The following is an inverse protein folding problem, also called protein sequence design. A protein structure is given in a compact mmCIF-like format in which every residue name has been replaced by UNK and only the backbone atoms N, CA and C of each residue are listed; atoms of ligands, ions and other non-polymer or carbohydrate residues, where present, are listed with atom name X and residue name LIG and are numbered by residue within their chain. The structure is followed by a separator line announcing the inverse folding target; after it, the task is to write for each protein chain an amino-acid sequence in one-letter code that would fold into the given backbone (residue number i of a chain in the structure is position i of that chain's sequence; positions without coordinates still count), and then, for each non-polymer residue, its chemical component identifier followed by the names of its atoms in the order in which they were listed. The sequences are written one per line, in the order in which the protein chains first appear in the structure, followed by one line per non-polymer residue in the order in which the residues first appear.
data_IF_554192943397
#
_entry.id   IF_554192943397
#
_cell.length_a   1.000
_cell.length_b   1.000
_cell.length_c   1.000
_cell.angle_alpha   90.00
_cell.angle_beta   90.00
_cell.angle_gamma   90.00
#
_symmetry.space_group_name_H-M   'P 1'
#
loop_
_entity.id
_entity.type
_entity.pdbx_description
1 polymer ?
#
# COMPACT_ATOMS: atom_id res chain seq x y z
N UNK A 1 -3.34 -12.25 3.34
CA UNK A 1 -2.36 -11.41 2.37
C UNK A 1 -1.06 -12.23 1.95
N UNK A 2 -0.13 -11.06 0.77
CA UNK A 2 1.41 -11.74 0.47
C UNK A 2 2.28 -11.34 1.65
N UNK A 3 2.96 -12.48 1.89
CA UNK A 3 3.71 -12.19 3.11
C UNK A 3 4.74 -10.63 2.60
N UNK A 4 5.59 -10.52 3.66
CA UNK A 4 6.60 -9.19 3.22
C UNK A 4 8.03 -9.44 3.97
N UNK A 5 8.94 -9.68 3.50
CA UNK A 5 10.32 -10.54 3.87
C UNK A 5 11.34 -9.29 3.59
N UNK A 6 11.68 -9.46 2.39
CA UNK A 6 12.94 -8.73 1.91
C UNK A 6 12.34 -8.13 0.35
N UNK A 7 12.28 -6.94 0.22
CA UNK A 7 11.65 -6.40 -0.81
C UNK A 7 12.76 -5.46 -1.89
N UNK A 8 12.80 -6.01 -2.97
CA UNK A 8 14.06 -5.21 -4.06
C UNK A 8 13.68 -4.88 -5.29
N UNK A 9 13.32 -3.00 -5.12
CA UNK A 9 12.80 -2.73 -6.36
C UNK A 9 12.93 -1.49 -6.49
N UNK A 10 12.85 -0.78 -7.83
CA UNK A 10 13.17 0.23 -8.54
C UNK A 10 12.26 1.52 -7.99
N UNK A 11 12.92 2.46 -7.39
CA UNK A 11 11.94 3.51 -6.74
C UNK A 11 11.75 4.43 -7.79
N UNK A 12 10.57 4.88 -7.21
CA UNK A 12 9.42 5.78 -7.95
C UNK A 12 9.28 7.02 -7.04
N UNK A 13 9.78 8.17 -7.90
CA UNK A 13 9.33 9.57 -6.45
C UNK A 13 8.31 9.83 -7.12
N UNK A 14 7.47 10.47 -5.83
CA UNK A 14 6.72 11.91 -5.91
C UNK A 14 6.59 13.02 -4.74
N UNK A 15 7.59 13.91 -5.35
CA UNK A 15 7.95 14.57 -4.49
C UNK A 15 7.15 15.56 -4.06
N UNK A 16 6.23 14.97 -3.17
CA UNK A 16 5.39 16.10 -3.07
C UNK A 16 4.77 15.91 -1.41
N UNK A 17 4.74 16.47 -0.36
CA UNK A 17 3.83 17.12 0.83
C UNK A 17 2.35 16.31 1.05
N UNK A 18 1.80 15.86 1.57
CA UNK A 18 0.22 16.07 1.98
C UNK A 18 -0.30 15.91 0.64
N UNK A 19 -0.14 14.72 0.26
CA UNK A 19 -0.42 13.23 -0.96
C UNK A 19 -1.81 12.71 0.02
N UNK A 20 -2.89 13.06 -0.33
CA UNK A 20 -4.11 13.20 0.03
C UNK A 20 -4.46 11.99 -0.46
N UNK A 21 -5.51 11.31 0.38
CA UNK A 21 -6.40 9.81 -0.44
C UNK A 21 -7.44 10.26 -1.69
N UNK A 22 -7.61 11.69 -1.87
CA UNK A 22 -8.49 11.63 -3.60
C UNK A 22 -7.53 12.04 -4.21
N UNK A 23 -6.12 12.23 -4.12
CA UNK A 23 -5.22 12.58 -4.99
C UNK A 23 -4.61 10.65 -5.28
N UNK A 24 -4.88 9.90 -4.54
CA UNK A 24 -4.20 8.48 -4.66
C UNK A 24 -5.19 8.16 -5.65
N UNK A 25 -6.35 7.56 -5.24
CA UNK A 25 -7.59 7.47 -5.81
C UNK A 25 -8.57 8.05 -5.81
N UNK A 26 -8.84 8.34 -7.04
CA UNK A 26 -10.19 9.85 -6.83
C UNK A 26 -11.76 9.04 -6.51
N UNK A 27 -12.77 10.21 -5.90
CA UNK A 27 -13.49 9.59 -5.47
C UNK A 27 -15.22 8.88 -6.37
N UNK A 28 -14.35 9.58 -7.37
CA UNK A 28 -14.97 8.94 -8.98
C UNK A 28 -15.72 7.46 -9.21
N UNK A 29 -14.26 6.87 -8.46
CA UNK A 29 -13.73 5.10 -9.02
C UNK A 29 -14.22 4.41 -7.25
N UNK A 30 -14.29 5.09 -6.26
CA UNK A 30 -15.11 4.44 -5.46
C UNK A 30 -16.58 3.82 -5.56
N UNK A 31 -17.03 4.64 -5.91
CA UNK A 31 -18.42 3.82 -6.49
C UNK A 31 -18.71 2.29 -6.74
N UNK A 32 -16.91 1.36 -7.09
CA UNK A 32 -16.87 -0.17 -7.59
C UNK A 32 -17.25 -0.78 -6.26
N UNK A 33 -17.70 -1.40 -6.43
CA UNK A 33 -18.31 -2.83 -5.12
C UNK A 33 -16.94 -3.56 -4.96
N UNK A 34 -16.62 -4.00 -6.12
CA UNK A 34 -15.21 -4.73 -6.26
C UNK A 34 -13.83 -4.22 -5.82
N UNK A 35 -13.45 -5.19 -4.85
CA UNK A 35 -12.08 -5.08 -4.01
C UNK A 35 -10.94 -5.13 -4.97
N UNK A 36 -10.79 -4.70 -6.18
CA UNK A 36 -9.78 -5.10 -7.39
C UNK A 36 -10.04 -4.11 -8.71
N UNK A 37 -8.92 -3.59 -9.27
CA UNK A 37 -9.27 -2.66 -10.32
C UNK A 37 -9.09 -1.59 -10.12
N UNK A 38 -8.18 -1.19 -9.16
CA UNK A 38 -8.22 0.29 -8.70
C UNK A 38 -6.91 0.83 -8.93
N UNK A 39 -5.58 -0.12 -9.40
CA UNK A 39 -4.60 -0.22 -9.78
C UNK A 39 -3.93 0.99 -10.88
N UNK A 40 -5.00 0.21 -12.02
CA UNK A 40 -5.26 1.22 -13.08
C UNK A 40 -5.64 2.89 -12.96
N UNK A 41 -6.50 3.18 -11.61
CA UNK A 41 -6.83 4.65 -11.40
C UNK A 41 -6.02 5.14 -10.33
N UNK A 42 -4.64 4.46 -10.14
CA UNK A 42 -4.09 5.05 -9.05
C UNK A 42 -3.22 6.47 -10.32
N UNK A 43 -3.86 7.84 -8.59
CA UNK A 43 -2.87 8.76 -9.14
C UNK A 43 -3.75 9.57 -10.58
N UNK A 44 -4.71 9.43 -11.02
CA UNK A 44 -5.69 9.37 -11.99
C UNK A 44 -5.29 11.04 -12.37
N UNK A 45 -5.56 11.24 -11.61
CA UNK A 45 -5.63 13.25 -11.74
C UNK A 45 -4.26 13.70 -12.23
N UNK A 46 -2.92 13.01 -12.01
CA UNK A 46 -1.94 13.42 -12.09
C UNK A 46 -1.48 12.14 -13.18
N UNK A 47 -1.92 10.98 -13.49
CA UNK A 47 -1.25 10.24 -14.99
C UNK A 47 -1.95 10.35 -16.19
N UNK A 48 -2.79 11.34 -16.15
CA UNK A 48 -4.01 11.40 -17.34
C UNK A 48 -4.02 12.94 -17.38
N UNK A 49 -4.10 13.18 -18.80
CA UNK A 49 -4.16 14.43 -19.06
C UNK A 49 -5.93 14.45 -19.50
N UNK A 50 -7.38 14.19 -18.95
CA UNK A 50 -7.83 13.95 -19.27
C UNK A 50 -8.88 13.05 -17.76
N UNK A 51 -10.07 13.89 -17.30
CA UNK A 51 -10.93 13.27 -16.49
C UNK A 51 -11.32 11.48 -16.56
N UNK A 52 -11.10 11.05 -15.25
CA UNK A 52 -11.27 9.55 -15.45
C UNK A 52 -12.64 9.16 -15.03
N UNK A 53 -13.38 7.85 -15.41
CA UNK A 53 -15.09 7.48 -14.78
C UNK A 53 -14.59 6.47 -14.54
N UNK A 54 -15.46 5.18 -13.65
CA UNK A 54 -15.50 4.26 -13.50
C UNK A 54 -15.84 3.58 -14.83
N UNK A 55 -15.24 2.31 -15.61
CA UNK A 55 -15.10 1.52 -16.42
C UNK A 55 -14.62 1.83 -17.93
N UNK A 56 -13.74 3.32 -17.72
CA UNK A 56 -13.32 3.27 -18.49
C UNK A 56 -11.84 2.68 -19.26
N UNK A 57 -11.81 2.89 -20.51
CA UNK A 57 -10.38 1.72 -20.80
C UNK A 57 -9.69 2.75 -20.77
N UNK A 58 -8.21 2.72 -19.65
CA UNK A 58 -7.21 3.27 -19.49
C UNK A 58 -6.04 3.44 -20.35
N UNK A 59 -6.31 2.28 -21.31
CA UNK A 59 -5.30 2.03 -22.31
C UNK A 59 -5.22 2.83 -23.45
N UNK A 60 -6.10 4.29 -23.67
CA UNK A 60 -6.68 4.91 -24.78
C UNK A 60 -6.45 6.05 -24.10
N UNK A 61 -6.52 6.26 -23.23
CA UNK A 61 -6.42 7.76 -22.15
C UNK A 61 -5.17 8.18 -22.43
N UNK A 62 -5.10 9.87 -22.86
CA UNK A 62 -3.84 10.50 -23.22
C UNK A 62 -2.97 10.63 -21.47
N UNK A 63 -1.36 9.99 -21.92
CA UNK A 63 -0.66 10.14 -20.44
C UNK A 63 -0.34 11.52 -20.51
N UNK A 64 -0.21 11.91 -19.08
CA UNK A 64 0.86 13.14 -18.91
C UNK A 64 2.15 12.91 -19.01
N UNK A 65 2.99 13.07 -19.79
CA UNK A 65 4.23 12.97 -19.91
C UNK A 65 5.20 13.15 -18.92
N UNK A 66 4.81 14.48 -18.16
CA UNK A 66 5.53 15.00 -16.76
C UNK A 66 5.53 14.38 -15.71
N UNK A 67 4.02 13.43 -15.34
CA UNK A 67 4.24 12.63 -14.29
C UNK A 67 5.31 11.45 -14.05
N UNK A 68 5.85 11.27 -13.07
CA UNK A 68 7.17 10.62 -12.59
C UNK A 68 6.37 9.23 -13.14
N UNK A 69 4.86 8.79 -12.61
CA UNK A 69 5.27 7.20 -13.02
C UNK A 69 4.88 7.16 -14.35
N UNK A 70 4.26 7.73 -15.46
CA UNK A 70 4.51 7.60 -16.83
C UNK A 70 6.38 7.94 -17.39
N UNK A 71 6.80 7.85 -17.06
CA UNK A 71 8.08 7.70 -17.44
C UNK A 71 9.10 6.69 -17.44
N UNK A 72 9.18 5.68 -18.83
CA UNK A 72 10.12 4.66 -18.91
C UNK A 72 10.71 4.34 -17.50
N UNK A 73 11.64 5.30 -17.36
CA UNK A 73 12.98 4.56 -16.06
C UNK A 73 11.93 4.09 -14.68
N UNK A 74 11.04 4.48 -14.80
CA UNK A 74 10.10 4.31 -13.12
C UNK A 74 8.43 2.97 -13.52
N UNK A 75 8.53 2.25 -14.72
CA UNK A 75 8.09 1.47 -15.11
C UNK A 75 8.20 0.32 -14.17
N UNK A 76 7.27 -0.56 -13.57
CA UNK A 76 7.56 -1.63 -12.84
C UNK A 76 8.02 -1.16 -11.25
N UNK A 77 7.82 0.08 -10.50
CA UNK A 77 8.22 0.81 -9.63
C UNK A 77 7.76 -0.63 -8.22
N UNK A 78 8.11 -0.65 -7.67
CA UNK A 78 7.40 -0.87 -6.60
C UNK A 78 7.88 -0.82 -5.29
N UNK A 79 8.62 0.16 -4.83
CA UNK A 79 9.09 1.25 -4.18
C UNK A 79 8.60 2.81 -4.29
N UNK A 80 7.86 2.98 -3.55
CA UNK A 80 7.60 5.06 -3.87
C UNK A 80 8.44 5.71 -2.57
N UNK A 81 8.74 6.97 -2.85
CA UNK A 81 9.08 7.94 -2.14
C UNK A 81 8.70 9.00 -2.02
N UNK A 82 8.16 9.48 -0.98
CA UNK A 82 7.09 10.79 -1.13
C UNK A 82 8.01 11.34 -0.26
N UNK A 83 6.76 13.09 0.56
CA UNK A 83 7.35 13.83 1.34
C UNK A 83 6.42 13.55 2.64
N UNK A 84 6.94 14.13 3.23
CA UNK A 84 5.30 14.19 4.91
C UNK A 84 4.26 14.50 4.55
N UNK A 85 3.05 13.52 5.62
CA UNK A 85 2.28 13.66 5.84
C UNK A 85 1.46 13.00 4.62
N UNK A 86 1.83 11.69 4.09
CA UNK A 86 1.18 10.78 3.20
C UNK A 86 0.04 10.19 3.36
N UNK A 87 -1.13 10.20 2.43
CA UNK A 87 -2.45 9.60 2.89
C UNK A 87 -3.20 10.04 3.61
N UNK A 88 -3.12 11.81 3.90
CA UNK A 88 -3.67 12.13 4.84
C UNK A 88 -4.86 12.57 3.80
N UNK A 89 -5.97 13.51 4.18
CA UNK A 89 -7.67 13.89 3.99
C UNK A 89 -8.59 12.32 4.34
N UNK A 90 -9.51 11.86 3.65
CA UNK A 90 -10.34 11.06 3.98
C UNK A 90 -10.45 9.77 4.10
N UNK A 91 -10.50 8.67 5.43
CA UNK A 91 -10.36 7.57 5.40
C UNK A 91 -10.71 6.54 4.42
N UNK A 92 -9.94 5.83 3.52
CA UNK A 92 -10.35 5.45 2.02
C UNK A 92 -8.98 4.15 2.48
N UNK A 93 -9.85 3.28 2.24
CA UNK A 93 -9.02 1.39 1.78
C UNK A 93 -8.59 1.34 0.96
N UNK A 94 -9.23 2.41 -0.27
CA UNK A 94 -9.10 2.00 -1.77
C UNK A 94 -7.81 2.49 -2.01
N UNK A 95 -7.09 3.67 -0.94
CA UNK A 95 -5.98 4.03 -1.25
C UNK A 95 -4.73 3.20 -1.57
N UNK A 96 -4.44 2.49 -0.13
CA UNK A 96 -3.98 1.37 -0.05
C UNK A 96 -3.64 -0.04 -1.29
N UNK A 97 -5.03 -0.28 -1.71
CA UNK A 97 -5.39 -1.63 -2.83
C UNK A 97 -5.36 -0.83 -4.20
N UNK A 98 -5.25 0.48 -3.91
CA UNK A 98 -4.39 1.00 -5.64
C UNK A 98 -2.85 1.41 -5.83
N UNK A 99 -2.63 1.45 -4.45
CA UNK A 99 -0.97 1.59 -4.66
C UNK A 99 -0.28 0.20 -5.06
N UNK A 100 -0.85 -1.14 -3.93
CA UNK A 100 -0.69 -2.54 -3.90
C UNK A 100 -0.70 -2.93 -5.26
N UNK A 101 -1.93 -2.91 -6.11
CA UNK A 101 -2.21 -3.17 -6.99
C UNK A 101 -2.09 -2.77 -8.42
N UNK A 102 -1.29 -1.45 -8.29
CA UNK A 102 -0.19 -0.67 -8.82
C UNK A 102 0.78 -1.27 -9.36
N UNK A 103 1.21 -2.17 -8.07
CA UNK A 103 2.83 -2.45 -7.87
C UNK A 103 3.54 -2.27 -6.42
N UNK A 104 3.45 -1.09 -6.08
CA UNK A 104 3.77 -0.80 -4.50
C UNK A 104 3.73 -2.02 -3.41
N UNK A 105 5.03 -1.86 -3.02
CA UNK A 105 5.19 -2.65 -1.78
C UNK A 105 5.47 -1.69 -0.54
N UNK A 106 5.96 -1.10 -1.33
CA UNK A 106 6.87 0.10 -0.12
C UNK A 106 6.56 1.70 -0.29
N UNK A 107 6.08 2.19 0.80
CA UNK A 107 6.16 3.73 0.69
C UNK A 107 6.78 4.35 1.74
N UNK A 108 8.06 5.35 1.35
CA UNK A 108 8.84 5.75 1.99
C UNK A 108 8.77 7.03 2.23
N UNK A 109 8.31 7.57 3.31
CA UNK A 109 8.15 8.72 3.51
C UNK A 109 8.38 9.35 5.03
N UNK A 110 8.39 10.82 5.45
CA UNK A 110 8.70 11.22 7.03
C UNK A 110 7.58 11.13 7.54
N UNK A 111 6.60 11.38 7.51
CA UNK A 111 5.41 10.61 8.06
C UNK A 111 4.04 10.49 7.13
N UNK A 112 3.31 9.84 7.84
CA UNK A 112 1.87 9.25 7.41
C UNK A 112 0.56 10.20 7.95
N UNK A 113 -0.61 10.10 7.54
CA UNK A 113 -1.70 9.95 8.12
C UNK A 113 -2.02 8.76 9.05
N UNK A 114 -2.36 8.96 10.01
CA UNK A 114 -2.51 7.30 10.89
C UNK A 114 -3.34 6.40 10.67
N UNK A 115 -4.73 6.61 9.93
CA UNK A 115 -5.70 5.59 8.71
C UNK A 115 -4.65 5.02 8.22
N UNK A 116 -4.16 5.83 7.01
CA UNK A 116 -3.46 5.56 6.06
C UNK A 116 -2.38 3.97 6.42
N UNK A 117 -1.65 4.87 7.24
CA UNK A 117 -0.33 4.01 7.73
C UNK A 117 -0.94 2.73 8.26
N UNK A 118 -1.77 2.43 8.81
CA UNK A 118 -3.05 1.41 9.84
C UNK A 118 -3.59 0.35 8.41
N UNK A 119 -4.01 1.20 7.74
CA UNK A 119 -4.16 0.43 6.46
C UNK A 119 -3.60 -0.26 5.72
N UNK A 120 -1.99 0.25 5.57
CA UNK A 120 -1.38 -0.07 4.59
C UNK A 120 -0.57 -1.35 5.32
N UNK A 121 -0.95 -1.57 6.69
CA UNK A 121 0.38 -3.14 6.92
C UNK A 121 -1.36 -3.87 7.09
N UNK A 122 -2.37 -3.39 7.05
CA UNK A 122 -3.66 -4.62 6.73
C UNK A 122 -3.55 -5.13 5.22
N UNK A 123 -2.98 -3.93 4.53
CA UNK A 123 -3.04 -5.03 2.99
C UNK A 123 -1.49 -5.43 2.50
N UNK A 124 -0.53 -5.74 3.70
CA UNK A 124 0.76 -6.23 3.04
C UNK A 124 1.06 -4.84 2.53
N UNK A 125 1.31 -3.99 2.84
CA UNK A 125 2.11 -3.05 2.40
C UNK A 125 2.80 -2.49 3.32
N UNK A 126 3.90 -2.08 3.27
CA UNK A 126 5.34 -1.86 4.40
C UNK A 126 5.43 0.01 4.29
N UNK A 127 4.73 0.97 4.83
CA UNK A 127 5.00 2.33 5.03
C UNK A 127 5.94 2.37 5.84
N UNK A 128 7.04 3.06 5.32
CA UNK A 128 8.66 2.97 6.21
C UNK A 128 8.64 4.34 6.16
N UNK A 129 8.86 5.00 7.70
CA UNK A 129 9.12 6.35 8.06
C UNK A 129 10.34 6.73 8.43
N UNK A 130 11.30 7.74 7.31
CA UNK A 130 12.63 7.93 7.36
C UNK A 130 12.72 9.74 7.56
N UNK A 131 13.66 10.03 8.23
CA UNK A 131 13.85 11.71 8.34
C UNK A 131 14.04 12.88 7.12
N UNK A 132 13.23 13.78 6.93
CA UNK A 132 13.26 14.79 6.09
C UNK A 132 14.75 14.28 4.89
N UNK A 133 15.86 14.46 5.74
CA UNK A 133 16.98 14.42 5.25
C UNK A 133 17.58 13.11 4.43
N UNK A 134 16.89 11.95 5.09
CA UNK A 134 17.50 10.68 4.64
C UNK A 134 16.37 10.52 3.22
N UNK A 135 15.12 10.94 3.46
CA UNK A 135 14.40 11.13 2.47
C UNK A 135 14.70 12.24 1.47
N UNK A 136 15.24 13.32 1.11
CA UNK A 136 16.17 13.81 0.42
C UNK A 136 17.12 13.44 0.02
N UNK A 137 18.03 12.85 0.39
CA UNK A 137 19.35 11.91 0.32
C UNK A 137 18.84 11.16 -1.03
N UNK A 138 17.35 10.30 -0.74
CA UNK A 138 16.76 9.42 -1.82
C UNK A 138 16.29 9.96 -2.89
N UNK A 139 15.74 10.88 -2.99
CA UNK A 139 15.25 11.63 -3.92
C UNK A 139 16.71 11.95 -4.77
N UNK A 140 17.51 12.89 -4.31
CA UNK A 140 18.75 13.14 -5.37
C UNK A 140 19.56 12.11 -6.12
N UNK A 141 19.20 10.66 -4.91
CA UNK A 141 20.14 9.25 -5.82
C UNK A 141 19.32 9.20 -6.69
N UNK A 142 17.82 8.45 -6.83
CA UNK A 142 16.74 8.51 -7.37
C UNK A 142 16.64 9.54 -8.85
N UNK A 143 17.01 10.40 -8.81
CA UNK A 143 16.93 11.18 -9.59
C UNK A 143 18.43 11.58 -10.78
N UNK A 144 19.66 11.13 -9.68
CA UNK A 144 20.60 10.65 -10.45
C UNK A 144 21.03 9.65 -11.28
N UNK A 145 20.52 8.25 -10.54
CA UNK A 145 20.63 7.21 -11.03
C UNK A 145 19.38 6.93 -12.12
N UNK A 146 18.97 6.24 -13.28
CA UNK A 146 18.48 5.26 -13.86
C UNK A 146 18.20 4.12 -13.13
N UNK A 147 17.23 3.56 -13.05
CA UNK A 147 16.94 1.74 -12.39
C UNK A 147 17.29 1.98 -11.18
N UNK A 148 17.24 3.20 -10.31
CA UNK A 148 17.55 3.19 -8.59
C UNK A 148 16.79 2.38 -8.19
N UNK A 149 17.59 1.20 -7.47
CA UNK A 149 16.84 0.29 -6.70
C UNK A 149 17.11 0.61 -4.78
N UNK A 150 16.28 0.08 -4.34
CA UNK A 150 16.48 -0.31 -3.04
C UNK A 150 16.00 -1.75 -2.59
N UNK A 151 16.47 -1.89 -1.11
CA UNK A 151 16.41 -3.03 -0.40
C UNK A 151 15.97 -2.91 1.14
N UNK A 152 15.03 -2.97 0.53
CA UNK A 152 14.13 -2.90 2.32
C UNK A 152 13.70 -4.29 2.84
N UNK A 153 14.36 -4.61 4.11
CA UNK A 153 14.46 -5.72 4.98
C UNK A 153 13.69 -5.44 6.20
N UNK A 154 12.50 -6.07 6.00
CA UNK A 154 11.77 -6.06 6.91
C UNK A 154 12.49 -6.54 8.52
N UNK A 155 12.65 -7.59 8.19
CA UNK A 155 13.20 -8.81 9.55
C UNK A 155 14.34 -8.14 10.32
N UNK A 156 15.51 -7.06 9.53
CA UNK A 156 16.74 -6.54 9.39
C UNK A 156 16.27 -5.04 10.27
N UNK A 157 14.56 -4.25 9.82
CA UNK A 157 13.97 -3.43 9.55
C UNK A 157 15.26 -1.87 8.88
N UNK A 158 15.33 -2.25 8.41
CA UNK A 158 17.06 -1.55 7.23
C UNK A 158 16.20 -1.61 5.90
N UNK A 159 16.30 -0.41 5.54
CA UNK A 159 16.41 -0.05 4.06
C UNK A 159 18.37 0.39 3.39
N UNK A 160 18.43 -0.29 2.42
CA UNK A 160 19.83 -0.30 2.12
C UNK A 160 19.45 0.25 0.66
N UNK A 161 20.55 0.85 0.44
CA UNK A 161 20.93 1.61 -0.97
C UNK A 161 21.97 0.59 -1.41
N UNK A 162 22.09 1.08 -3.12
CA UNK A 162 23.04 0.39 -3.97
C UNK A 162 24.12 0.21 -4.05
N UNK A 163 24.86 2.04 -2.69
CA UNK A 163 26.40 1.75 -2.33
C UNK A 163 26.36 1.24 -1.11
N UNK A 164 25.82 0.78 -0.49
CA UNK A 164 25.97 -0.46 0.78
C UNK A 164 25.65 0.61 2.16
N UNK A 165 24.79 2.13 1.83
CA UNK A 165 24.55 2.66 2.61
C UNK A 165 23.22 2.09 3.46
N UNK A 166 22.69 1.96 4.72
CA UNK A 166 21.58 1.72 5.42
C UNK A 166 21.16 2.49 6.73
N UNK A 167 19.91 2.48 6.45
CA UNK A 167 18.98 3.46 7.25
C UNK A 167 17.79 2.50 8.06
N UNK A 168 17.81 2.21 9.45
CA UNK A 168 17.21 1.61 10.25
C UNK A 168 15.98 2.42 9.86
N UNK A 169 14.54 1.52 10.34
CA UNK A 169 13.31 2.07 10.64
C UNK A 169 13.03 1.31 11.96
N UNK A 170 11.96 1.53 12.34
CA UNK A 170 10.90 1.31 13.45
C UNK A 170 9.35 0.48 12.95
N UNK A 171 9.18 -0.71 13.23
CA UNK A 171 8.19 -1.29 13.00
C UNK A 171 7.24 -1.60 14.15
N UNK A 172 5.97 -1.77 14.23
CA UNK A 172 5.49 -2.11 15.61
C UNK A 172 5.58 -3.70 15.95
N UNK A 173 6.18 -4.24 16.65
CA UNK A 173 6.14 -5.81 16.39
C UNK A 173 5.02 -6.89 15.90
N UNK A 174 4.02 -6.63 16.43
CA UNK A 174 2.99 -7.24 16.09
C UNK A 174 2.40 -6.92 14.38
N UNK A 175 2.69 -6.35 14.23
CA UNK A 175 2.63 -5.81 12.70
C UNK A 175 3.92 -6.20 11.76
N UNK A 176 4.72 -6.11 12.23
CA UNK A 176 6.21 -7.13 11.67
C UNK A 176 5.90 -8.53 11.78
N UNK A 177 5.26 -8.95 12.80
CA UNK A 177 4.57 -10.38 12.85
C UNK A 177 3.43 -10.83 11.45
N UNK A 178 2.85 -9.98 11.73
CA UNK A 178 1.47 -9.76 10.47
C UNK A 178 2.01 -10.31 9.39
N UNK A 179 3.06 -8.97 8.81
CA UNK A 179 3.47 -8.41 7.32
C UNK A 179 4.36 -10.25 7.12
N UNK A 180 5.28 -10.34 7.94
CA UNK A 180 5.95 -11.74 7.58
C UNK A 180 5.64 -12.70 7.33
N UNK A 181 5.00 -13.00 8.11
CA UNK A 181 3.57 -14.87 8.07
C UNK A 181 2.49 -14.17 7.17
N UNK A 182 2.29 -13.06 6.41
CA UNK A 182 1.20 -12.57 5.48
C UNK A 182 -0.19 -12.81 5.98
N UNK A 183 -0.36 -12.77 7.71
CA UNK A 183 -1.53 -12.59 8.51
C UNK A 183 -2.58 -10.97 8.08
N UNK A 184 -3.65 -11.20 7.50
CA UNK A 184 -4.57 -10.06 7.67
C UNK A 184 -5.50 -11.03 8.79
N UNK A 185 -6.74 -9.72 9.01
CA UNK A 185 -7.32 -9.81 10.40
C UNK A 185 -8.25 -11.08 10.16
N UNK A 186 -8.57 -12.17 8.74
CA UNK A 186 -9.00 -13.20 8.78
C UNK A 186 -7.98 -14.37 9.14
N UNK A 187 -6.66 -14.04 8.40
CA UNK A 187 -5.60 -15.09 8.90
C UNK A 187 -5.32 -15.42 10.30
N UNK A 188 -5.15 -13.93 11.14
CA UNK A 188 -5.02 -13.66 12.21
C UNK A 188 -5.99 -14.80 13.34
N UNK A 189 -7.25 -14.53 13.29
CA UNK A 189 -8.71 -15.57 13.02
C UNK A 189 -8.56 -16.61 13.29
N UNK A 190 -8.35 -17.31 12.22
CA UNK A 190 -7.97 -18.88 11.82
C UNK A 190 -6.96 -19.46 12.52
N UNK A 191 -6.19 -18.53 13.09
CA UNK A 191 -5.03 -19.23 13.90
C UNK A 191 -6.19 -19.74 15.26
N UNK A 192 -7.21 -19.63 15.57
CA UNK A 192 -7.83 -19.60 17.06
C UNK A 192 -9.36 -20.54 16.17
N UNK A 193 -8.73 -21.26 15.12
CA UNK A 193 -9.81 -21.70 14.68
C UNK A 193 -10.81 -23.43 15.13
N UNK A 194 -10.04 -23.57 16.11
CA UNK A 194 -10.06 -24.56 16.85
C UNK A 194 -11.27 -23.87 17.87
N UNK A 195 -10.85 -23.24 18.22
CA UNK A 195 -11.67 -22.43 19.99
C UNK A 195 -12.76 -22.11 19.07
N UNK A 196 -13.37 -21.32 17.71
CA UNK A 196 -14.27 -20.70 17.04
C UNK A 196 -14.99 -22.01 16.97
N UNK A 197 -14.46 -23.07 16.50
CA UNK A 197 -15.54 -24.22 16.50
C UNK A 197 -16.04 -25.34 17.27
N UNK A 198 -15.74 -25.05 19.04
CA UNK A 198 -15.78 -25.55 19.73
C UNK A 198 -16.92 -24.39 20.17
N UNK A 199 -16.92 -23.26 20.36
CA UNK A 199 -18.02 -22.21 20.42
C UNK A 199 -19.06 -22.44 19.62
N UNK A 200 -19.19 -22.65 18.71
CA UNK A 200 -20.18 -22.60 17.50
C UNK A 200 -20.89 -24.05 17.66
N UNK A 201 -20.34 -25.04 18.37
CA UNK A 201 -20.99 -26.34 18.44
C UNK A 201 -21.77 -26.31 19.97
N UNK A 202 -21.19 -25.36 20.93
CA UNK A 202 -22.06 -25.17 22.20
C UNK A 202 -22.94 -24.11 21.82
N UNK A 203 -22.69 -23.30 21.07
CA UNK A 203 -23.83 -21.98 20.98
C UNK A 203 -24.99 -22.92 20.03
N UNK A 204 -24.89 -23.60 19.15
CA UNK A 204 -25.70 -24.49 18.58
C UNK A 204 -26.84 -24.84 19.30
N UNK A 205 -26.05 -25.71 20.51
CA UNK A 205 -27.17 -26.49 21.82
C UNK A 205 -27.89 -25.95 21.78
N UNK A 206 -27.18 -24.34 22.41
CA UNK A 206 -28.10 -23.65 23.40
C UNK A 206 -29.06 -22.36 22.60
N UNK A 207 -28.49 -22.53 21.62
CA UNK A 207 -29.21 -21.14 20.81
C UNK A 207 -29.36 -21.95 19.22
N UNK A 208 -30.16 -22.54 18.70
CA UNK A 208 -30.02 -23.45 17.53
C UNK A 208 -31.02 -22.08 16.75
N UNK A 209 -31.49 -21.36 16.86
CA UNK A 209 -32.20 -20.08 16.30
C UNK A 209 -30.92 -19.36 15.69
N UNK A 210 -29.79 -19.24 15.81
CA UNK A 210 -28.63 -18.36 15.11
C UNK A 210 -28.03 -19.24 13.76
N UNK A 211 -28.32 -20.23 14.23
CA UNK A 211 -27.18 -21.02 13.08
C UNK A 211 -28.88 -21.32 11.70
N UNK A 212 -29.80 -21.44 12.17
CA UNK A 212 -31.08 -21.40 10.90
C UNK A 212 -30.65 -20.59 10.03
N UNK A 213 -30.71 -21.13 8.89
CA UNK A 213 -30.84 -20.66 7.24
C UNK A 213 -32.10 -19.38 7.39
N UNK A 214 -31.64 -18.16 7.03
CA UNK A 214 -33.15 -17.54 6.71
C UNK A 214 -33.66 -17.49 5.21
N UNK A 215 -34.75 -18.31 4.88
CA UNK A 215 -35.57 -18.34 4.20
C UNK A 215 -36.09 -17.37 3.56
N UNK A 216 -35.21 -16.56 2.29
CA UNK A 216 -35.48 -15.49 2.00
C UNK A 216 -36.77 -15.77 1.28
#
# INVERSE_FOLDING_TARGET
MKKYTVEQGIVAPLDRANVDTDLIIPKQFLKSIKRTGFGANLFDELRYLDEGYLGQDNSKRPLNPDFELNKPRYQGASILISRANFGCGSSREHAPWALEEYGFRTVIAPSYADIFYNNSFKNGMLPVILSEEIVDQLFKECAAQEGYQLTIDLQAQEVRTPTGEAFKFEVDPFRKHCLLNGLDDIGLTLQAAEDIRAYEERTKAVRPWVFQEIKA
#
